data_IF_078142664044
#
_entry.id   IF_078142664044
#
_cell.length_a   1.000
_cell.length_b   1.000
_cell.length_c   1.000
_cell.angle_alpha   90.00
_cell.angle_beta   90.00
_cell.angle_gamma   90.00
#
_symmetry.space_group_name_H-M   'P 1'
#
loop_
_entity.id
_entity.type
_entity.pdbx_description
1 polymer ?
#
# COMPACT_ATOMS: atom_id res chain seq x y z
N UNK A 1 8.53 16.23 -14.56
CA UNK A 1 7.80 15.40 -13.16
C UNK A 1 6.47 16.07 -12.49
N UNK A 2 5.77 15.18 -12.12
CA UNK A 2 4.27 15.30 -11.42
C UNK A 2 5.25 15.73 -9.87
N UNK A 3 4.51 16.58 -9.24
CA UNK A 3 4.97 16.96 -7.91
C UNK A 3 3.81 16.64 -7.25
N UNK A 4 3.65 15.38 -6.54
CA UNK A 4 2.59 14.62 -5.77
C UNK A 4 2.20 15.05 -4.98
N UNK A 5 3.43 15.65 -4.08
CA UNK A 5 2.83 16.93 -3.13
C UNK A 5 1.70 18.04 -3.77
N UNK A 6 2.10 18.51 -5.06
CA UNK A 6 0.71 19.37 -5.60
C UNK A 6 0.01 18.48 -5.81
N UNK A 7 -0.16 16.99 -5.96
CA UNK A 7 -1.30 16.50 -6.72
C UNK A 7 -2.15 16.36 -5.18
N UNK A 8 -1.52 16.32 -4.33
CA UNK A 8 -2.10 15.94 -2.79
C UNK A 8 -2.78 17.04 -2.29
N UNK A 9 -2.18 17.94 -2.71
CA UNK A 9 -2.77 19.42 -1.96
C UNK A 9 -3.78 20.26 -2.83
N UNK A 10 -3.87 19.86 -4.06
CA UNK A 10 -4.97 20.20 -5.00
C UNK A 10 -6.20 19.48 -5.04
N UNK A 11 -6.41 18.35 -4.43
CA UNK A 11 -6.88 17.53 -4.53
C UNK A 11 -7.92 17.10 -2.71
N UNK A 12 -7.02 17.99 -2.02
CA UNK A 12 -7.48 17.81 -0.40
C UNK A 12 -9.16 18.39 -0.32
N UNK A 13 -9.52 19.41 -0.81
CA UNK A 13 -10.77 19.77 -0.69
C UNK A 13 -11.98 18.71 -1.48
N UNK A 14 -11.48 17.57 -1.90
CA UNK A 14 -12.59 17.08 -2.47
C UNK A 14 -13.19 16.14 -1.73
N UNK A 15 -14.54 15.91 -1.65
CA UNK A 15 -15.31 14.93 -1.05
C UNK A 15 -14.95 13.78 -0.56
N UNK A 16 -14.45 13.14 -1.22
CA UNK A 16 -13.90 11.46 -1.10
C UNK A 16 -12.35 11.38 -1.29
N UNK A 17 -11.90 12.72 -0.84
CA UNK A 17 -10.26 12.41 -0.41
C UNK A 17 -10.34 11.67 0.58
N UNK A 18 -9.11 10.81 0.36
CA UNK A 18 -8.51 9.97 1.74
C UNK A 18 -9.43 8.82 1.68
N UNK A 19 -10.37 8.24 0.51
CA UNK A 19 -11.23 7.09 0.67
C UNK A 19 -10.04 5.60 0.12
N UNK A 20 -10.47 4.78 1.05
CA UNK A 20 -9.46 3.58 0.67
C UNK A 20 -10.51 2.83 -0.25
N UNK A 21 -9.65 2.62 -1.55
CA UNK A 21 -10.09 1.84 -2.70
C UNK A 21 -9.58 0.26 -2.70
N UNK A 22 -10.18 -0.12 -3.23
CA UNK A 22 -9.70 -1.51 -3.65
C UNK A 22 -10.25 -2.03 -5.03
N UNK A 23 -9.67 -3.07 -5.54
CA UNK A 23 -10.05 -3.89 -7.16
C UNK A 23 -8.89 -4.81 -7.31
N UNK A 24 -9.75 -5.85 -7.94
CA UNK A 24 -8.96 -7.21 -8.98
C UNK A 24 -8.20 -6.50 -10.15
N UNK A 25 -6.67 -7.25 -9.81
CA UNK A 25 -6.35 -7.38 -11.54
C UNK A 25 -6.52 -7.35 -12.59
N UNK A 26 -6.61 -6.97 -13.50
CA UNK A 26 -6.97 -7.07 -14.35
C UNK A 26 -6.67 -8.56 -14.84
N UNK A 27 -5.12 -9.02 -14.90
CA UNK A 27 -4.76 -9.83 -15.84
C UNK A 27 -4.52 -11.19 -14.95
N UNK A 28 -4.77 -11.21 -13.07
CA UNK A 28 -4.44 -12.07 -12.96
C UNK A 28 -5.89 -11.56 -11.43
N UNK A 29 -7.10 -11.81 -11.37
CA UNK A 29 -8.61 -11.49 -10.04
C UNK A 29 -8.13 -12.10 -9.12
N UNK A 30 -7.17 -12.85 -8.63
CA UNK A 30 -6.76 -13.39 -7.26
C UNK A 30 -6.28 -12.33 -6.61
N UNK A 31 -5.61 -11.37 -7.32
CA UNK A 31 -4.31 -10.20 -6.78
C UNK A 31 -5.65 -8.98 -6.53
N UNK A 32 -5.40 -8.92 -5.05
CA UNK A 32 -6.38 -7.62 -5.19
C UNK A 32 -5.60 -6.28 -4.50
N UNK A 33 -5.66 -5.32 -5.16
CA UNK A 33 -4.91 -4.08 -5.41
C UNK A 33 -5.73 -2.97 -4.23
N UNK A 34 -4.98 -2.19 -3.53
CA UNK A 34 -5.26 -0.95 -2.73
C UNK A 34 -4.73 0.38 -3.20
N UNK A 35 -5.54 1.05 -3.42
CA UNK A 35 -5.42 2.54 -3.05
C UNK A 35 -6.20 3.86 -2.60
N UNK A 36 -5.43 5.14 -2.39
CA UNK A 36 -5.62 6.01 -1.65
C UNK A 36 -6.63 7.02 -2.71
N UNK A 37 -8.04 7.30 -2.54
CA UNK A 37 -8.70 7.85 -3.80
C UNK A 37 -8.08 9.61 -3.58
N UNK A 38 -7.41 10.37 -4.03
CA UNK A 38 -7.19 11.81 -4.09
C UNK A 38 -8.78 12.49 -5.05
N UNK A 39 -9.52 12.17 -6.05
CA UNK A 39 -10.39 12.71 -6.66
C UNK A 39 -11.46 11.61 -7.43
N UNK A 40 -12.42 11.89 -7.95
CA UNK A 40 -13.40 11.32 -8.69
C UNK A 40 -12.41 10.07 -9.80
N UNK A 41 -11.41 10.77 -10.48
CA UNK A 41 -10.86 9.70 -11.72
C UNK A 41 -9.44 9.40 -11.36
N UNK A 42 -9.10 9.56 -10.06
CA UNK A 42 -7.45 9.36 -9.90
C UNK A 42 -7.55 8.68 -8.11
N UNK A 43 -6.73 7.72 -8.28
CA UNK A 43 -5.96 7.45 -6.98
C UNK A 43 -4.62 7.75 -6.65
N UNK A 44 -4.30 7.38 -5.72
CA UNK A 44 -2.48 7.07 -5.67
C UNK A 44 -2.27 5.55 -4.90
N UNK A 45 -1.65 4.69 -5.62
CA UNK A 45 -1.37 3.35 -5.12
C UNK A 45 0.07 3.41 -4.96
N UNK A 46 1.06 2.02 -4.06
CA UNK A 46 2.10 2.19 -4.28
C UNK A 46 2.43 0.39 -5.05
N UNK A 47 3.44 0.96 -5.83
CA UNK A 47 3.77 0.04 -7.02
C UNK A 47 5.68 -0.32 -6.83
N UNK A 48 5.59 -1.29 -7.46
CA UNK A 48 7.23 -1.56 -8.28
C UNK A 48 7.23 -0.56 -9.41
N UNK A 49 8.55 0.31 -8.81
CA UNK A 49 9.14 1.01 -9.32
C UNK A 49 9.79 0.87 -10.89
N UNK A 50 9.88 -0.39 -10.98
CA UNK A 50 10.47 -0.88 -12.11
C UNK A 50 9.38 -2.12 -12.98
N UNK A 51 8.51 -1.48 -13.43
CA UNK A 51 7.57 -2.45 -14.00
C UNK A 51 8.00 -2.63 -16.12
N UNK A 52 8.91 -1.76 -16.32
CA UNK A 52 9.34 -1.25 -17.74
C UNK A 52 10.75 -1.76 -18.14
N UNK A 53 11.71 -1.94 -17.08
CA UNK A 53 13.03 -2.22 -17.44
C UNK A 53 13.70 -3.68 -16.45
N UNK A 54 13.93 -4.46 -17.54
CA UNK A 54 14.83 -5.89 -17.55
C UNK A 54 14.59 -6.84 -16.16
N UNK A 55 15.45 -7.70 -16.75
CA UNK A 55 15.05 -9.18 -16.31
C UNK A 55 16.31 -9.35 -14.38
N UNK A 56 16.56 -8.10 -14.38
CA UNK A 56 17.62 -8.11 -12.86
C UNK A 56 16.84 -7.90 -11.88
N UNK A 57 16.49 -8.79 -11.30
CA UNK A 57 15.76 -9.07 -10.11
C UNK A 57 16.35 -8.85 -8.65
N UNK A 58 17.07 -7.76 -8.46
CA UNK A 58 18.29 -7.16 -7.51
C UNK A 58 18.19 -6.14 -6.76
N UNK A 59 16.97 -4.81 -7.99
CA UNK A 59 16.54 -3.85 -6.89
C UNK A 59 15.19 -3.55 -6.43
N UNK A 60 13.99 -4.38 -6.02
CA UNK A 60 12.63 -4.22 -6.08
C UNK A 60 12.16 -2.51 -4.85
N UNK A 61 12.82 -1.83 -5.81
CA UNK A 61 12.18 -0.93 -5.35
C UNK A 61 10.39 -0.29 -4.96
N UNK A 62 10.52 0.41 -4.46
CA UNK A 62 8.30 0.69 -4.66
C UNK A 62 8.67 2.53 -4.90
N UNK A 63 7.48 2.92 -5.51
CA UNK A 63 7.10 3.83 -5.57
C UNK A 63 5.77 4.30 -5.31
N UNK A 64 5.30 5.60 -5.09
CA UNK A 64 3.79 6.08 -5.30
C UNK A 64 3.83 6.20 -6.83
N UNK A 65 2.61 5.88 -7.14
CA UNK A 65 1.67 5.78 -8.68
C UNK A 65 0.38 6.34 -8.88
N UNK A 66 0.27 6.78 -9.51
CA UNK A 66 -1.35 7.83 -9.86
C UNK A 66 -1.83 6.66 -10.90
N UNK A 67 -3.01 5.91 -10.43
CA UNK A 67 -3.72 5.05 -10.80
C UNK A 67 -5.30 6.11 -11.51
N UNK A 68 -5.97 5.76 -12.37
CA UNK A 68 -7.31 6.04 -13.31
C UNK A 68 -8.19 5.11 -12.41
N UNK A 69 -8.74 6.15 -12.09
CA UNK A 69 -10.36 5.34 -11.44
C UNK A 69 -11.22 4.63 -12.40
N UNK A 70 -11.22 3.02 -12.55
CA UNK A 70 -12.57 3.14 -12.78
C UNK A 70 -13.51 2.39 -12.49
N UNK A 71 -14.76 3.20 -12.59
CA UNK A 71 -15.67 3.44 -11.63
C UNK A 71 -16.73 1.82 -11.47
N UNK A 72 -16.44 1.20 -12.57
CA UNK A 72 -17.11 -0.64 -12.49
C UNK A 72 -15.98 -1.53 -11.68
N UNK A 73 -15.03 -1.11 -11.42
CA UNK A 73 -14.14 -2.10 -11.31
C UNK A 73 -13.31 -1.66 -9.76
N UNK A 74 -13.38 -0.09 -9.36
CA UNK A 74 -12.95 0.23 -7.93
C UNK A 74 -14.43 0.01 -6.60
N UNK A 75 -13.55 -0.44 -6.01
CA UNK A 75 -15.08 -0.29 -4.84
C UNK A 75 -14.28 0.44 -3.69
N UNK A 76 -15.11 1.38 -2.94
CA UNK A 76 -14.67 1.68 -1.14
C UNK A 76 -14.17 0.08 -0.61
N UNK A 77 -13.49 0.73 0.31
CA UNK A 77 -12.92 -0.61 0.98
C UNK A 77 -14.30 -0.28 1.94
N UNK A 78 -14.91 -1.71 2.24
CA UNK A 78 -16.27 -1.45 3.72
C UNK A 78 -15.62 -1.43 5.41
N UNK A 79 -16.28 -0.92 5.87
CA UNK A 79 -15.90 -0.99 7.63
C UNK A 79 -14.63 -0.92 8.41
N UNK A 80 -14.22 0.59 7.29
CA UNK A 80 -12.97 0.89 7.54
C UNK A 80 -12.69 2.11 8.48
N UNK A 81 -12.60 2.23 9.73
CA UNK A 81 -12.30 3.60 10.06
C UNK A 81 -11.47 4.28 9.70
N UNK A 82 -11.92 5.21 8.84
CA UNK A 82 -10.34 6.01 8.40
C UNK A 82 -9.97 7.53 9.47
N UNK A 83 -9.08 8.03 9.38
CA UNK A 83 -8.22 8.77 10.28
C UNK A 83 -8.97 10.31 9.34
N UNK A 84 -9.28 11.38 10.02
CA UNK A 84 -9.41 12.99 9.94
C UNK A 84 -8.41 12.68 8.72
N UNK A 85 -9.36 13.94 7.76
CA UNK A 85 -8.69 14.05 6.23
C UNK A 85 -6.96 14.80 6.39
N UNK A 86 -6.92 16.16 7.19
CA UNK A 86 -5.93 16.41 7.62
C UNK A 86 -4.69 15.19 8.38
N UNK A 87 -5.39 13.88 8.84
CA UNK A 87 -3.61 13.61 9.41
C UNK A 87 -3.69 12.40 8.29
N UNK A 88 -4.68 12.47 6.86
CA UNK A 88 -4.46 11.04 5.93
C UNK A 88 -3.55 12.21 5.31
N UNK A 89 -3.73 13.57 4.91
CA UNK A 89 -3.02 14.13 4.06
C UNK A 89 -1.58 14.55 4.79
N UNK A 90 -1.55 14.21 5.70
CA UNK A 90 -0.23 14.79 6.59
C UNK A 90 0.74 13.36 5.95
N UNK A 91 0.18 12.38 6.41
CA UNK A 91 0.35 11.04 6.45
C UNK A 91 0.98 10.76 4.76
N UNK A 92 0.12 11.27 3.89
CA UNK A 92 0.76 10.71 2.32
C UNK A 92 2.04 12.22 2.03
N UNK A 93 2.02 13.03 2.57
CA UNK A 93 2.78 13.94 2.46
C UNK A 93 4.57 13.27 2.90
N UNK A 94 4.34 12.75 4.04
CA UNK A 94 5.28 11.84 5.01
C UNK A 94 5.76 10.55 4.05
N UNK A 95 4.73 9.74 3.12
CA UNK A 95 5.16 8.91 2.09
C UNK A 95 5.58 9.84 0.97
N UNK A 96 5.62 10.47 0.42
CA UNK A 96 6.02 10.77 -0.36
C UNK A 96 7.60 11.54 0.08
N UNK A 97 7.78 12.04 0.62
CA UNK A 97 9.22 12.61 1.36
C UNK A 97 10.05 11.25 1.80
N UNK A 98 9.40 10.33 2.88
CA UNK A 98 10.36 9.47 2.96
C UNK A 98 10.09 8.08 2.60
N UNK A 99 9.25 7.85 1.83
CA UNK A 99 9.15 6.47 1.01
C UNK A 99 9.19 6.36 -0.32
N UNK A 100 8.28 7.84 -1.23
CA UNK A 100 8.77 7.65 -2.78
C UNK A 100 9.87 8.23 -3.26
N UNK A 101 10.87 9.07 -2.32
CA UNK A 101 11.75 9.73 -2.48
C UNK A 101 12.95 9.12 -2.13
N UNK A 102 13.06 8.75 -0.99
CA UNK A 102 13.67 8.11 0.37
C UNK A 102 14.23 6.02 -0.06
N UNK A 103 12.76 5.88 -0.07
CA UNK A 103 12.76 4.43 -0.01
C UNK A 103 13.43 3.17 -0.74
N UNK A 104 14.46 2.71 -0.56
CA UNK A 104 15.67 1.93 -1.45
C UNK A 104 15.79 0.53 -1.01
N UNK A 105 14.17 -0.11 -0.61
CA UNK A 105 13.75 -1.47 0.30
C UNK A 105 13.30 -2.32 -0.94
N UNK A 106 12.83 -3.79 -0.49
CA UNK A 106 11.94 -4.44 -1.38
C UNK A 106 10.91 -4.31 -1.18
N UNK A 107 10.23 -4.16 -2.35
CA UNK A 107 8.35 -4.19 -2.72
C UNK A 107 8.03 -5.94 -2.16
N UNK A 108 7.51 -6.26 -1.33
CA UNK A 108 6.71 -7.05 -1.01
C UNK A 108 5.03 -7.33 -1.33
N UNK A 109 4.80 -8.42 -1.80
CA UNK A 109 3.20 -8.63 -2.48
C UNK A 109 2.19 -8.06 -2.32
N UNK A 110 2.26 -7.59 -0.25
CA UNK A 110 1.05 -6.81 -0.02
C UNK A 110 1.26 -5.35 0.55
N UNK A 111 2.40 -5.21 -0.68
CA UNK A 111 2.82 -3.17 0.19
C UNK A 111 1.80 -2.47 -0.55
N UNK A 112 1.02 -2.66 -1.33
CA UNK A 112 -0.41 -1.38 -1.94
C UNK A 112 -1.56 -1.84 -0.86
N UNK A 113 -1.86 -2.99 -0.42
CA UNK A 113 -3.04 -2.50 0.95
C UNK A 113 -2.00 -2.10 2.62
N UNK A 114 -0.91 -2.67 2.39
CA UNK A 114 -0.21 -2.41 3.74
C UNK A 114 -0.53 -0.82 3.81
N UNK A 115 0.21 0.01 2.57
CA UNK A 115 0.21 1.18 2.69
C UNK A 115 -1.14 2.24 2.65
N UNK A 116 -1.69 1.96 1.62
CA UNK A 116 -3.21 2.34 1.71
C UNK A 116 -3.51 2.04 3.05
N UNK A 117 -3.77 1.11 3.41
CA UNK A 117 -4.33 0.99 4.87
C UNK A 117 -3.51 2.00 6.02
N UNK A 118 -2.35 2.16 6.16
CA UNK A 118 -1.80 2.82 7.13
C UNK A 118 -1.90 4.54 6.57
N UNK A 119 -1.48 4.50 5.83
CA UNK A 119 -1.97 6.25 5.21
C UNK A 119 -3.31 6.67 5.24
N UNK A 120 -4.58 5.97 5.20
CA UNK A 120 -5.71 6.15 5.61
C UNK A 120 -6.57 6.15 6.53
N UNK A 121 -6.11 5.21 7.51
CA UNK A 121 -6.16 4.46 8.46
C UNK A 121 -5.55 4.51 9.87
N UNK A 122 -4.67 4.44 9.74
CA UNK A 122 -3.34 4.42 10.80
C UNK A 122 -3.01 2.54 11.35
N UNK A 123 -3.37 1.91 10.42
CA UNK A 123 -3.47 0.66 10.78
C UNK A 123 -2.91 -0.12 9.78
N UNK A 124 -1.81 -0.61 9.83
CA UNK A 124 -0.94 -1.59 8.73
C UNK A 124 -1.47 -2.75 8.45
N UNK A 125 -2.23 -3.23 9.40
CA UNK A 125 -2.57 -5.10 9.39
C UNK A 125 -2.84 -5.15 8.01
N UNK A 126 -2.34 -5.77 7.34
CA UNK A 126 -2.68 -6.84 6.12
C UNK A 126 -4.31 -7.69 6.13
N UNK A 127 -5.04 -8.22 5.26
CA UNK A 127 -6.01 -8.91 5.72
C UNK A 127 -5.77 -9.76 4.40
N UNK A 128 -4.65 -9.71 3.46
CA UNK A 128 -4.32 -10.72 2.59
C UNK A 128 -3.57 -11.89 3.39
N UNK A 129 -2.74 -11.06 4.16
CA UNK A 129 -2.07 -12.26 4.87
C UNK A 129 -2.62 -12.82 6.02
N UNK A 130 -4.06 -12.34 6.67
CA UNK A 130 -4.80 -12.85 7.53
C UNK A 130 -5.32 -14.61 7.32
N UNK A 131 -5.83 -13.77 6.01
CA UNK A 131 -6.15 -15.10 4.96
C UNK A 131 -5.13 -15.88 4.59
N UNK A 132 -3.93 -15.85 4.15
CA UNK A 132 -2.55 -16.83 4.35
C UNK A 132 -2.63 -17.25 5.29
N UNK A 133 -2.11 -16.60 6.29
CA UNK A 133 -2.75 -17.32 7.82
C UNK A 133 -3.26 -18.44 8.14
N UNK A 134 -4.70 -18.26 7.60
CA UNK A 134 -5.83 -19.64 7.97
C UNK A 134 -5.46 -20.83 6.61
N UNK A 135 -4.56 -20.35 5.65
CA UNK A 135 -4.13 -21.67 5.26
C UNK A 135 -2.55 -22.39 5.78
N UNK A 136 -2.37 -21.34 6.43
CA UNK A 136 -1.49 -22.06 7.66
C UNK A 136 -2.13 -23.22 8.30
N UNK A 137 -3.41 -23.22 8.93
CA UNK A 137 -3.63 -23.89 9.74
C UNK A 137 -3.74 -25.47 9.28
N UNK A 138 -3.93 -25.62 7.61
CA UNK A 138 -4.46 -26.65 6.87
C UNK A 138 -2.79 -27.66 7.20
N UNK A 139 -2.21 -28.69 7.66
CA UNK A 139 -1.49 -29.21 8.01
C UNK A 139 -0.36 -29.68 7.17
N UNK A 140 -1.16 -30.24 5.96
CA UNK A 140 -0.18 -30.98 4.73
C UNK A 140 0.14 -29.45 3.90
N UNK A 141 -0.44 -28.52 3.76
CA UNK A 141 -0.13 -27.49 2.78
C UNK A 141 0.62 -26.32 3.20
N UNK A 142 0.49 -26.14 4.97
CA UNK A 142 1.26 -25.11 5.84
C UNK A 142 2.94 -25.49 5.29
N UNK A 143 3.15 -27.03 5.30
CA UNK A 143 4.68 -27.09 5.78
C UNK A 143 5.73 -26.77 4.29
N UNK A 144 5.05 -26.95 3.03
CA UNK A 144 5.63 -26.78 1.98
C UNK A 144 5.54 -25.74 1.44
N UNK A 145 4.28 -24.59 1.32
CA UNK A 145 4.38 -23.32 1.36
C UNK A 145 5.07 -22.38 2.08
N UNK A 146 5.39 -22.59 3.63
CA UNK A 146 5.71 -21.72 4.77
C UNK A 146 7.27 -22.15 4.52
N UNK A 147 7.96 -23.38 4.63
CA UNK A 147 9.08 -23.56 4.46
C UNK A 147 9.80 -22.85 3.44
N UNK A 148 9.54 -22.44 2.25
CA UNK A 148 9.58 -21.86 1.03
C UNK A 148 9.97 -20.32 1.44
N UNK A 149 8.71 -19.63 2.00
CA UNK A 149 8.53 -18.69 2.13
C UNK A 149 9.22 -18.10 3.30
N UNK A 150 9.27 -18.88 4.45
CA UNK A 150 9.72 -18.39 5.48
C UNK A 150 10.94 -18.16 5.68
N UNK A 151 11.79 -18.93 4.96
CA UNK A 151 13.29 -18.78 4.57
C UNK A 151 13.86 -17.59 3.91
N UNK A 152 13.13 -17.57 3.05
CA UNK A 152 13.85 -16.79 1.63
C UNK A 152 13.28 -15.40 2.25
N UNK A 153 12.25 -15.11 2.92
CA UNK A 153 11.34 -13.88 3.39
C UNK A 153 12.24 -12.66 4.69
N UNK A 154 13.23 -12.01 4.79
CA UNK A 154 13.19 -11.26 5.64
C UNK A 154 12.47 -10.25 6.40
N UNK A 155 11.41 -10.53 5.33
CA UNK A 155 9.85 -9.28 5.13
C UNK A 155 9.60 -9.40 6.63
N UNK A 156 9.37 -10.08 7.38
CA UNK A 156 8.51 -10.20 8.68
C UNK A 156 9.22 -8.76 9.29
N UNK A 157 10.51 -8.88 9.27
CA UNK A 157 10.72 -7.91 10.49
C UNK A 157 11.15 -6.35 9.62
N UNK A 158 11.02 -6.10 8.69
CA UNK A 158 11.18 -4.80 7.93
C UNK A 158 9.88 -4.01 7.45
N UNK A 159 8.37 -4.65 8.20
CA UNK A 159 7.35 -4.05 8.02
C UNK A 159 6.62 -3.42 8.83
N UNK A 160 7.32 -3.80 10.09
CA UNK A 160 7.53 -2.50 10.78
C UNK A 160 8.14 -1.88 11.18
N UNK A 161 9.13 -1.24 10.33
CA UNK A 161 9.82 0.05 10.02
C UNK A 161 8.84 1.28 9.27
N UNK A 162 8.03 0.53 8.50
CA UNK A 162 7.12 1.71 8.02
C UNK A 162 6.47 2.50 8.83
N UNK A 163 5.86 1.25 9.76
CA UNK A 163 4.78 1.41 10.97
C UNK A 163 5.34 2.68 11.63
N UNK A 164 6.33 1.90 12.19
CA UNK A 164 7.19 2.91 13.18
C UNK A 164 8.02 4.05 12.94
N UNK A 165 7.98 4.27 11.44
CA UNK A 165 8.83 5.78 11.20
C UNK A 165 7.83 7.02 10.98
N UNK A 166 6.13 5.96 9.93
CA UNK A 166 4.90 6.73 10.09
C UNK A 166 4.42 7.33 11.85
N UNK A 167 4.56 6.25 12.74
CA UNK A 167 4.03 6.64 13.96
C UNK A 167 5.01 7.23 14.60
N UNK A 168 6.04 7.47 14.58
CA UNK A 168 7.32 8.30 14.98
C UNK A 168 6.98 9.82 14.53
N UNK A 169 6.89 9.86 12.66
CA UNK A 169 5.97 11.06 12.51
C UNK A 169 5.09 11.62 12.99
N UNK A 170 4.15 10.54 13.05
CA UNK A 170 2.65 11.10 13.83
C UNK A 170 2.51 11.20 14.56
N UNK A 171 3.41 11.00 15.78
CA UNK A 171 3.51 11.22 16.99
C UNK A 171 3.79 12.90 17.14
N UNK A 172 2.39 13.42 18.14
CA UNK A 172 2.29 14.91 18.44
C UNK A 172 3.14 14.75 20.18
N UNK A 173 4.30 15.59 19.62
CA UNK A 173 5.02 16.40 20.80
C UNK A 173 4.55 17.94 20.47
#
# INVERSE_FOLDING_TARGET
MLNLCSLIDNNFFHPEYGRLLYHHDLQNPNILHYSVQINDSESLAWEPALLHESSDRQKNTGRLAIWHIDCERFQPAQWVTHLEKEKIQKAMHVSVAQFHENWKYELFRFNCEHWARLVTTGDCRCYQITEFKKLQKIPVVGVVIVGVAGVVTGAWEHNGYAQELIEKEWNFT
#
